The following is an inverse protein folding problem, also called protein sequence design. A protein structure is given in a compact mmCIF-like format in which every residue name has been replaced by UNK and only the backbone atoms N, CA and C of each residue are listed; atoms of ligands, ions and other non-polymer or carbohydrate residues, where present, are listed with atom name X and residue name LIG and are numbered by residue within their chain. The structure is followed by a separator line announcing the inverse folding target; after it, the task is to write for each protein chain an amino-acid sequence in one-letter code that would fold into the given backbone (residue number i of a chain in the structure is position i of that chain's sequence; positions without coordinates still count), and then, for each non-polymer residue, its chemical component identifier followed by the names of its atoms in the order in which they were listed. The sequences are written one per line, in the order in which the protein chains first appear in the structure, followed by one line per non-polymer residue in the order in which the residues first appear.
data_IF_067421349967
#
_entry.id   IF_067421349967
#
_cell.length_a   1.000
_cell.length_b   1.000
_cell.length_c   1.000
_cell.angle_alpha   90.00
_cell.angle_beta   90.00
_cell.angle_gamma   90.00
#
_symmetry.space_group_name_H-M   'P 1'
#
loop_
_entity.id
_entity.type
_entity.pdbx_description
1 polymer ?
#
# COMPACT_ATOMS: atom_id res chain seq x y z
N UNK A 1 11.18 0.97 12.56
CA UNK A 1 11.22 0.33 11.41
C UNK A 1 12.09 0.78 10.88
N UNK A 2 13.19 -0.03 10.38
CA UNK A 2 14.08 -0.09 9.36
C UNK A 2 13.95 -1.31 8.13
N UNK A 3 12.98 -0.88 7.22
CA UNK A 3 12.57 -1.89 6.32
C UNK A 3 14.00 -2.18 5.37
N UNK A 4 14.16 -3.69 4.90
CA UNK A 4 14.89 -4.27 4.47
C UNK A 4 14.42 -4.15 2.69
N UNK A 5 15.40 -3.06 2.02
CA UNK A 5 15.07 -3.48 0.62
C UNK A 5 15.43 -4.68 -0.33
N UNK A 6 14.12 -4.93 -1.00
CA UNK A 6 13.83 -6.21 -1.68
C UNK A 6 13.96 -5.90 -3.51
N UNK A 7 14.51 -6.70 -4.00
CA UNK A 7 14.30 -6.25 -5.73
C UNK A 7 13.16 -7.70 -5.80
N UNK A 8 12.49 -8.27 -4.87
CA UNK A 8 11.96 -9.17 -5.74
C UNK A 8 11.00 -8.50 -6.71
N UNK A 9 10.80 -8.98 -7.68
CA UNK A 9 10.22 -9.15 -8.47
C UNK A 9 8.59 -9.68 -8.75
N UNK A 10 8.16 -10.14 -7.41
CA UNK A 10 6.90 -10.74 -6.97
C UNK A 10 6.47 -10.64 -5.91
N UNK A 11 5.08 -10.49 -6.20
CA UNK A 11 3.99 -9.50 -5.09
C UNK A 11 4.12 -11.10 -3.90
N UNK A 12 3.99 -11.61 -3.03
CA UNK A 12 4.02 -12.37 -2.04
C UNK A 12 2.96 -12.11 -0.94
N UNK A 13 2.41 -13.80 0.07
CA UNK A 13 1.86 -13.43 0.58
C UNK A 13 2.24 -13.28 2.13
N UNK A 14 1.33 -12.66 2.99
CA UNK A 14 1.93 -12.06 3.71
C UNK A 14 1.42 -12.51 5.37
N UNK A 15 1.95 -13.16 6.43
CA UNK A 15 3.16 -12.68 6.52
C UNK A 15 4.20 -13.90 5.70
N UNK A 16 5.22 -13.49 4.89
CA UNK A 16 6.45 -14.21 4.80
C UNK A 16 7.93 -14.16 5.55
N UNK A 17 8.60 -15.17 5.42
CA UNK A 17 9.91 -14.86 6.39
C UNK A 17 11.24 -14.29 4.79
N UNK A 18 10.34 -13.97 4.21
CA UNK A 18 11.21 -13.94 2.88
C UNK A 18 11.49 -12.62 2.14
N UNK A 19 12.05 -11.78 2.55
CA UNK A 19 12.57 -10.38 2.45
C UNK A 19 11.46 -9.54 1.12
N UNK A 20 11.12 -8.54 0.77
CA UNK A 20 11.45 -7.44 2.05
C UNK A 20 10.35 -8.15 3.57
N UNK A 21 11.20 -7.33 4.79
CA UNK A 21 10.27 -7.39 5.71
C UNK A 21 10.17 -6.32 6.41
N UNK A 22 9.49 -6.18 7.70
CA UNK A 22 9.08 -4.43 8.05
C UNK A 22 8.47 -3.82 7.66
N UNK A 23 7.44 -4.12 6.37
CA UNK A 23 6.91 -2.86 5.87
C UNK A 23 5.40 -3.04 5.86
N UNK A 24 5.17 -1.68 5.46
CA UNK A 24 3.54 -1.49 5.30
C UNK A 24 3.07 -2.04 3.38
N UNK A 25 2.06 -2.14 3.07
CA UNK A 25 2.04 -2.27 1.88
C UNK A 25 0.66 -1.83 1.43
N UNK A 26 0.28 -0.26 0.85
CA UNK A 26 -0.87 -0.13 0.68
C UNK A 26 -1.33 -0.58 -0.66
N UNK A 27 -0.24 -0.78 -1.66
CA UNK A 27 -0.43 -1.28 -2.83
C UNK A 27 0.75 -2.04 -3.35
N UNK A 28 1.43 -2.88 -2.86
CA UNK A 28 2.54 -3.82 -3.50
C UNK A 28 2.02 -4.15 -4.53
N UNK A 29 3.09 -3.77 -5.78
CA UNK A 29 2.74 -4.36 -6.72
C UNK A 29 4.33 -3.49 -7.92
N UNK A 30 4.22 -4.03 -9.23
CA UNK A 30 5.06 -3.04 -10.15
C UNK A 30 4.32 -1.68 -10.67
N UNK A 31 4.30 -0.93 -10.07
CA UNK A 31 4.25 0.02 -9.92
C UNK A 31 4.65 1.46 -11.04
N UNK A 32 4.58 2.11 -11.77
CA UNK A 32 5.09 2.97 -12.68
C UNK A 32 4.22 4.50 -12.25
N UNK A 33 5.12 5.66 -12.16
CA UNK A 33 4.48 7.27 -12.19
C UNK A 33 3.69 6.98 -13.66
N UNK A 34 2.40 8.11 -13.51
CA UNK A 34 2.12 8.71 -14.90
C UNK A 34 2.55 10.28 -14.95
N UNK A 35 2.37 11.02 -15.83
CA UNK A 35 2.81 12.17 -16.20
C UNK A 35 2.01 12.77 -15.06
N UNK A 36 2.84 13.44 -13.95
CA UNK A 36 2.33 14.13 -12.69
C UNK A 36 2.14 13.37 -11.69
N UNK A 37 2.82 12.46 -11.86
CA UNK A 37 2.43 11.72 -10.57
C UNK A 37 3.40 11.82 -9.64
N UNK A 38 3.26 11.96 -8.20
CA UNK A 38 3.81 12.28 -7.10
C UNK A 38 3.83 11.44 -5.83
N UNK A 39 4.79 11.38 -5.09
CA UNK A 39 4.77 10.95 -3.84
C UNK A 39 5.18 11.61 -2.52
N UNK A 40 3.73 12.32 -1.78
CA UNK A 40 3.92 13.09 -1.11
C UNK A 40 3.88 12.55 0.78
N UNK A 41 4.80 13.18 1.43
CA UNK A 41 4.71 12.98 2.97
C UNK A 41 4.57 14.26 3.89
N UNK A 42 3.44 14.27 4.80
CA UNK A 42 3.03 15.37 5.61
C UNK A 42 2.26 14.68 6.98
N UNK A 43 3.18 15.53 8.02
CA UNK A 43 2.09 14.83 9.40
C UNK A 43 1.15 16.12 9.60
N UNK A 44 -0.07 15.36 10.10
CA UNK A 44 -1.06 15.89 10.53
C UNK A 44 -1.28 15.76 11.90
N UNK A 45 -2.13 16.88 12.68
CA UNK A 45 -2.44 16.62 14.21
C UNK A 45 -1.62 17.17 14.92
N UNK A 46 -1.78 16.95 16.42
CA UNK A 46 -1.00 17.56 17.53
C UNK A 46 0.22 16.42 18.13
N UNK A 47 1.00 16.95 18.60
CA UNK A 47 2.06 15.88 19.16
C UNK A 47 1.18 14.86 20.28
N UNK A 48 1.37 13.45 20.40
CA UNK A 48 0.99 12.30 20.67
C UNK A 48 -0.26 12.08 20.80
N UNK A 49 -0.86 12.24 19.49
CA UNK A 49 -1.58 11.96 18.62
C UNK A 49 -1.96 12.53 17.01
N UNK A 50 -0.59 12.61 16.46
CA UNK A 50 -0.35 12.95 15.28
C UNK A 50 -0.12 11.66 14.18
N UNK A 51 -0.26 11.79 12.80
CA UNK A 51 -0.39 10.98 11.80
C UNK A 51 0.39 11.15 10.52
N UNK A 52 1.64 10.77 10.72
CA UNK A 52 2.69 10.54 9.28
C UNK A 52 1.75 9.98 8.07
N UNK A 53 1.50 10.74 7.02
CA UNK A 53 0.97 10.50 5.82
C UNK A 53 2.08 10.26 4.79
N UNK A 54 1.69 8.98 3.95
CA UNK A 54 2.59 8.99 2.82
C UNK A 54 1.18 8.70 1.83
N UNK A 55 1.54 9.76 0.48
CA UNK A 55 0.49 9.47 -0.85
C UNK A 55 1.43 9.18 -1.54
N UNK A 56 0.85 8.24 -2.78
CA UNK A 56 0.71 7.83 -3.97
C UNK A 56 -0.30 8.90 -5.09
N UNK A 57 0.49 9.41 -5.93
CA UNK A 57 -0.83 10.22 -6.39
C UNK A 57 -0.61 10.14 -7.70
N UNK A 58 -1.80 9.12 -8.97
CA UNK A 58 -1.90 8.96 -10.20
C UNK A 58 -0.27 8.37 -10.36
N UNK A 59 -0.15 6.90 -9.96
CA UNK A 59 0.34 5.65 -10.32
C UNK A 59 -0.75 4.80 -11.19
N UNK A 60 0.08 4.06 -11.64
CA UNK A 60 -0.21 2.48 -12.57
C UNK A 60 0.64 1.70 -12.80
N UNK A 61 -0.10 0.05 -12.57
CA UNK A 61 0.76 -0.59 -13.01
C UNK A 61 1.86 -0.71 -14.27
N UNK A 62 2.55 -1.72 -14.00
CA UNK A 62 3.74 -1.62 -15.39
C UNK A 62 3.30 -2.14 -16.77
N UNK A 63 2.13 -2.56 -16.98
CA UNK A 63 1.63 -3.07 -18.15
C UNK A 63 0.26 -2.13 -18.82
N UNK A 64 0.03 -1.28 -17.92
CA UNK A 64 -1.33 -0.77 -18.42
C UNK A 64 -1.30 0.83 -19.11
N UNK A 65 -2.41 0.86 -19.82
CA UNK A 65 -2.77 2.55 -19.98
C UNK A 65 -2.21 3.41 -19.14
N UNK A 66 -1.37 4.72 -19.78
CA UNK A 66 -1.84 5.88 -18.97
C UNK A 66 -3.23 6.58 -18.45
N UNK A 67 -4.12 5.82 -18.72
CA UNK A 67 -5.16 6.42 -18.23
C UNK A 67 -5.79 5.53 -16.97
N UNK A 68 -5.04 4.62 -16.13
CA UNK A 68 -5.28 3.76 -14.97
C UNK A 68 -4.65 4.98 -14.52
N UNK A 69 -5.18 5.26 -12.87
CA UNK A 69 -4.91 5.93 -12.15
C UNK A 69 -5.02 5.65 -10.63
N UNK A 70 -3.91 5.18 -10.08
CA UNK A 70 -4.15 4.85 -8.70
C UNK A 70 -3.64 6.00 -7.60
N UNK A 71 -4.27 6.51 -7.03
CA UNK A 71 -4.02 7.69 -5.70
C UNK A 71 -4.25 6.72 -4.48
N UNK A 72 -3.23 6.39 -3.58
CA UNK A 72 -3.63 5.54 -2.22
C UNK A 72 -2.88 6.21 -1.03
N UNK A 73 -3.27 6.22 -0.10
CA UNK A 73 -2.13 6.69 1.02
C UNK A 73 -1.92 5.37 2.02
N UNK A 74 -0.99 5.52 2.89
CA UNK A 74 -0.43 5.08 4.09
C UNK A 74 -0.46 5.85 5.52
N UNK A 75 -1.36 6.06 6.18
CA UNK A 75 -1.45 6.55 7.54
C UNK A 75 -0.64 5.49 8.64
N UNK A 76 0.46 6.34 9.43
CA UNK A 76 0.96 5.74 10.50
C UNK A 76 0.49 6.92 11.28
N UNK A 77 -0.03 6.06 12.80
CA UNK A 77 -0.92 7.16 13.82
C UNK A 77 -0.23 6.95 15.32
N UNK A 78 0.22 7.65 15.45
CA UNK A 78 1.23 8.05 16.73
C UNK A 78 0.13 7.50 18.01
N UNK A 79 0.41 6.84 18.85
CA UNK A 79 0.02 6.74 20.09
C UNK A 79 -1.51 5.49 20.02
N UNK A 80 -1.42 4.82 18.51
CA UNK A 80 -2.35 3.48 19.21
C UNK A 80 -1.85 2.25 17.77
N UNK A 81 -0.38 2.41 17.80
CA UNK A 81 0.05 1.19 16.68
C UNK A 81 -1.33 1.23 15.64
N UNK A 82 -1.75 2.01 14.99
CA UNK A 82 -2.78 2.27 14.39
C UNK A 82 -2.07 2.04 12.67
N UNK A 83 -2.44 1.48 11.87
CA UNK A 83 -1.74 2.05 10.34
C UNK A 83 -3.19 1.58 9.19
N UNK A 84 -3.39 2.95 8.72
CA UNK A 84 -4.28 2.98 8.03
C UNK A 84 -4.27 2.93 6.23
N UNK A 85 -5.03 2.16 5.47
CA UNK A 85 -4.44 2.14 4.16
C UNK A 85 -5.58 3.03 3.27
N UNK A 86 -5.26 3.81 2.69
CA UNK A 86 -6.79 4.87 2.08
C UNK A 86 -6.42 4.73 0.62
N UNK A 87 -7.53 3.98 -0.18
CA UNK A 87 -7.91 4.67 -1.62
C UNK A 87 -8.86 5.97 -2.88
N UNK A 88 -7.81 6.89 -2.28
CA UNK A 88 -8.86 7.68 -2.89
C UNK A 88 -8.93 7.28 -4.42
N UNK A 89 -8.49 6.71 -5.36
CA UNK A 89 -9.26 6.70 -6.83
C UNK A 89 -8.11 5.71 -7.17
N UNK A 90 -9.29 4.92 -7.59
CA UNK A 90 -8.65 3.34 -8.04
C UNK A 90 -9.25 3.55 -9.40
N UNK A 91 -9.05 3.93 -10.70
CA UNK A 91 -9.75 3.43 -11.79
C UNK A 91 -8.71 2.99 -12.96
N UNK A 92 -9.17 2.09 -13.84
CA UNK A 92 -8.64 1.63 -14.80
C UNK A 92 -9.79 1.36 -15.80
N UNK A 93 -9.49 1.43 -17.41
CA UNK A 93 -10.13 1.47 -18.58
C UNK A 93 -11.09 -0.21 -18.48
N UNK A 94 -9.97 -0.99 -17.54
CA UNK A 94 -9.80 -2.51 -18.48
C UNK A 94 -9.19 -3.48 -16.96
N UNK A 95 -9.70 -4.93 -17.14
CA UNK A 95 -8.85 -5.58 -15.97
C UNK A 95 -9.00 -5.23 -14.74
N UNK A 96 -8.59 -5.89 -13.52
CA UNK A 96 -9.19 -5.81 -12.35
C UNK A 96 -7.34 -5.47 -11.83
N UNK A 97 -6.18 -4.98 -12.45
CA UNK A 97 -5.49 -4.67 -11.57
C UNK A 97 -5.08 -3.37 -10.80
N UNK A 98 -6.26 -2.70 -10.88
CA UNK A 98 -6.63 -1.02 -10.35
C UNK A 98 -7.52 -1.51 -9.31
N UNK A 99 -7.52 -3.17 -9.06
CA UNK A 99 -8.67 -3.45 -7.89
C UNK A 99 -7.97 -4.88 -7.22
N UNK A 100 -6.33 -4.50 -7.57
CA UNK A 100 -5.86 -5.57 -6.95
C UNK A 100 -5.39 -7.04 -7.11
N UNK A 101 -6.09 -7.15 -8.61
CA UNK A 101 -5.94 -8.71 -8.74
C UNK A 101 -3.81 -9.30 -9.20
N UNK A 102 -3.21 -8.39 -8.76
CA UNK A 102 -2.34 -8.69 -9.10
C UNK A 102 -1.33 -8.34 -7.36
N UNK A 103 -1.76 -7.53 -6.68
CA UNK A 103 -1.48 -6.86 -5.54
C UNK A 103 -0.87 -7.58 -4.17
N UNK A 104 -0.17 -7.16 -3.58
CA UNK A 104 -0.07 -7.55 -2.28
C UNK A 104 -0.55 -6.07 -0.88
N UNK A 105 -1.67 -6.26 -0.46
CA UNK A 105 -1.97 -5.18 0.80
C UNK A 105 -1.56 -5.68 2.00
N UNK A 106 -1.36 -5.33 2.72
CA UNK A 106 -1.25 -6.14 4.55
C UNK A 106 -0.07 -4.95 4.89
N UNK A 107 0.14 -5.63 6.20
CA UNK A 107 1.11 -4.99 7.24
C UNK A 107 2.55 -6.46 7.65
N UNK A 108 3.64 -5.96 7.57
CA UNK A 108 4.51 -7.52 8.31
C UNK A 108 5.72 -6.96 9.43
N UNK A 109 5.52 -7.49 9.97
CA UNK A 109 7.07 -7.18 11.39
C UNK A 109 8.01 -7.57 10.83
N UNK A 110 9.10 -6.71 11.49
CA UNK A 110 10.53 -7.13 10.95
C UNK A 110 11.05 -8.63 10.81
N UNK A 111 10.72 -9.61 11.76
CA UNK A 111 10.84 -10.81 11.18
C UNK A 111 10.29 -11.74 9.92
N UNK A 112 9.37 -11.14 9.58
CA UNK A 112 8.34 -11.70 8.37
C UNK A 112 7.19 -12.89 9.11
N UNK A 113 7.75 -12.87 10.48
CA UNK A 113 6.60 -13.96 11.26
C UNK A 113 5.16 -13.85 11.70
N UNK A 114 5.25 -12.42 11.54
CA UNK A 114 3.88 -11.87 12.14
C UNK A 114 3.44 -10.83 10.61
N UNK A 115 2.44 -10.80 10.39
CA UNK A 115 1.62 -9.78 9.88
C UNK A 115 0.14 -9.43 9.54
N UNK A 116 -0.89 -8.77 8.71
CA UNK A 116 -1.93 -9.45 8.49
C UNK A 116 -2.25 -9.02 7.16
N UNK A 117 -2.40 -10.19 6.55
CA UNK A 117 -2.91 -9.47 4.43
C UNK A 117 -4.38 -9.27 5.09
N UNK A 118 -4.23 -8.00 3.66
CA UNK A 118 -5.91 -7.97 3.43
C UNK A 118 -5.97 -8.95 1.77
N UNK A 119 -5.19 -8.89 1.15
CA UNK A 119 -5.04 -9.42 -0.30
C UNK A 119 -3.82 -9.77 -0.54
N UNK A 120 -3.93 -11.02 -1.22
CA UNK A 120 -2.97 -11.30 -2.21
C UNK A 120 -3.80 -11.81 -3.62
N UNK A 121 -2.68 -10.97 -4.97
CA UNK A 121 -3.42 -11.25 -6.07
C UNK A 121 -4.96 -11.73 -6.15
N UNK A 122 -5.42 -10.69 -5.52
CA UNK A 122 -7.38 -10.86 -5.61
C UNK A 122 -7.56 -9.53 -6.18
N UNK A 123 -8.39 -9.74 -7.24
CA UNK A 123 -9.50 -9.10 -7.77
C UNK A 123 -10.35 -8.28 -6.49
N UNK A 124 -10.45 -7.19 -6.69
CA UNK A 124 -12.00 -6.13 -6.26
C UNK A 124 -11.81 -6.28 -4.57
N UNK A 125 -10.36 -6.12 -4.44
CA UNK A 125 -9.94 -6.16 -2.79
C UNK A 125 -10.16 -4.30 -2.23
N UNK A 126 -10.03 -3.76 -3.23
CA UNK A 126 -9.67 -2.53 -2.86
C UNK A 126 -10.91 -1.38 -3.92
N UNK A 127 -11.35 -0.41 -3.72
CA UNK A 127 -11.81 0.64 -4.62
C UNK A 127 -11.79 2.13 -4.02
N UNK A 128 -12.07 2.83 -4.87
CA UNK A 128 -12.10 4.04 -4.32
C UNK A 128 -13.21 4.70 -3.73
N UNK A 129 -12.68 5.64 -2.75
CA UNK A 129 -13.59 5.45 -1.72
C UNK A 129 -13.01 4.41 -0.45
N UNK A 130 -12.70 3.15 -0.93
CA UNK A 130 -12.86 2.08 0.37
C UNK A 130 -11.59 2.54 1.11
N UNK A 131 -11.02 1.72 2.65
CA UNK A 131 -10.11 1.99 3.34
C UNK A 131 -10.01 0.98 4.39
N UNK A 132 -8.66 0.45 5.20
CA UNK A 132 -8.72 -0.37 6.25
C UNK A 132 -7.97 0.45 7.03
N UNK A 133 -8.34 -0.09 8.63
CA UNK A 133 -7.63 0.14 9.46
C UNK A 133 -6.95 -1.01 10.55
N UNK A 134 -5.74 -0.91 10.49
CA UNK A 134 -5.11 -2.20 11.00
C UNK A 134 -4.14 -1.84 12.45
N UNK A 135 -4.40 -2.75 13.52
CA UNK A 135 -3.43 -2.54 15.08
C UNK A 135 -2.24 -3.56 14.15
N UNK A 136 -0.93 -2.98 14.16
CA UNK A 136 0.09 -3.82 13.82
C UNK A 136 0.20 -4.65 14.64
N UNK A 137 0.73 -5.74 14.48
CA UNK A 137 1.20 -7.20 15.12
C UNK A 137 2.70 -6.93 15.64
#
# INVERSE_FOLDING_TARGET
VSGSPSTAFSNSSIPTSGGPNAFVAPFWDDLRPNSGADVTTFVQGSAGSQRLVVQWTNWRATSTADSQQLTFQAHLVEGSNAIELHYCSMTGMSGSLHTGSSASIGVENTAGTAGLQISYDTADAVATGSGFRITAP
#
